data_IF_840057903050
#
_entry.id   IF_840057903050
#
_cell.length_a   1.000
_cell.length_b   1.000
_cell.length_c   1.000
_cell.angle_alpha   90.00
_cell.angle_beta   90.00
_cell.angle_gamma   90.00
#
_symmetry.space_group_name_H-M   'P 1'
#
loop_
_entity.id
_entity.type
_entity.pdbx_description
1 polymer ?
#
# COMPACT_ATOMS: atom_id res chain seq x y z
N UNK A 1 12.59 14.61 -5.92
CA UNK A 1 11.58 13.61 -5.11
C UNK A 1 11.74 12.75 -6.34
N UNK A 2 12.09 11.66 -5.99
CA UNK A 2 12.11 10.21 -6.85
C UNK A 2 10.58 9.50 -6.17
N UNK A 3 9.86 9.81 -6.84
CA UNK A 3 8.24 8.99 -6.69
C UNK A 3 8.65 7.49 -7.00
N UNK A 4 7.95 6.81 -5.59
CA UNK A 4 8.66 5.44 -5.40
C UNK A 4 7.45 4.26 -6.60
N UNK A 5 7.46 5.13 -7.44
CA UNK A 5 6.31 4.27 -8.48
C UNK A 5 5.23 3.60 -7.91
N UNK A 6 5.30 3.17 -6.69
CA UNK A 6 3.92 2.86 -6.07
C UNK A 6 3.23 3.80 -5.47
N UNK A 7 1.64 3.66 -5.23
CA UNK A 7 0.29 4.10 -4.70
C UNK A 7 -0.16 3.76 -3.57
N UNK A 8 -0.77 4.27 -2.34
CA UNK A 8 -0.95 4.09 -1.57
C UNK A 8 -2.51 4.35 -1.58
N UNK A 9 -3.42 2.73 -1.41
CA UNK A 9 -5.06 3.31 -1.32
C UNK A 9 -5.65 3.12 0.03
N UNK A 10 -6.10 4.11 0.66
CA UNK A 10 -6.78 3.64 1.90
C UNK A 10 -8.68 2.86 1.54
N UNK A 11 -8.91 1.76 1.99
CA UNK A 11 -10.17 0.88 1.40
C UNK A 11 -11.08 0.73 2.75
N UNK A 12 -12.18 1.86 2.86
CA UNK A 12 -12.72 1.64 4.11
C UNK A 12 -14.21 0.91 3.80
N UNK A 13 -14.68 -0.47 4.41
CA UNK A 13 -15.16 -1.38 4.46
C UNK A 13 -16.53 -0.97 5.29
N UNK A 14 -17.49 -0.40 5.15
CA UNK A 14 -18.54 0.02 5.75
C UNK A 14 -19.86 -1.10 5.86
N UNK A 15 -20.31 -1.99 6.62
CA UNK A 15 -21.31 -3.11 6.47
C UNK A 15 -22.33 -2.01 6.76
N UNK A 16 -23.61 -2.34 6.57
CA UNK A 16 -24.63 -1.66 6.03
C UNK A 16 -25.72 -1.98 7.11
N UNK A 17 -25.45 -2.81 8.50
CA UNK A 17 -25.94 -2.77 9.20
C UNK A 17 -25.32 -2.66 10.66
N UNK A 18 -24.82 -1.58 11.04
CA UNK A 18 -24.19 -1.09 12.18
C UNK A 18 -22.71 -1.33 12.52
N UNK A 19 -22.20 -0.55 12.34
CA UNK A 19 -20.69 -0.17 12.84
C UNK A 19 -18.97 -0.60 13.26
N UNK A 20 -19.20 -1.75 12.15
CA UNK A 20 -17.95 -2.43 11.91
C UNK A 20 -17.01 -1.38 10.41
N UNK A 21 -16.18 -0.44 10.98
CA UNK A 21 -15.30 0.14 9.32
C UNK A 21 -14.21 -1.23 10.08
N UNK A 22 -14.07 -1.61 8.60
CA UNK A 22 -12.62 -1.77 8.48
C UNK A 22 -11.62 -1.15 7.36
N UNK A 23 -11.28 -0.75 8.12
CA UNK A 23 -9.62 0.24 7.39
C UNK A 23 -8.76 -0.99 6.56
N UNK A 24 -9.05 -1.18 5.33
CA UNK A 24 -7.20 -1.91 5.09
C UNK A 24 -6.30 -0.68 4.27
N UNK A 25 -5.40 -0.82 3.71
CA UNK A 25 -4.69 0.05 3.01
C UNK A 25 -3.84 -0.73 2.03
N UNK A 26 -3.88 -0.47 0.84
CA UNK A 26 -3.42 -1.23 -0.42
C UNK A 26 -2.43 -0.27 -0.97
N UNK A 27 -1.41 -0.97 -1.16
CA UNK A 27 -0.04 -0.75 -2.21
C UNK A 27 -0.90 -1.17 -3.65
N UNK A 28 -0.10 -0.07 -4.71
CA UNK A 28 -0.39 -0.64 -6.20
C UNK A 28 0.92 -0.15 -6.90
N UNK A 29 0.94 -1.04 -7.93
CA UNK A 29 1.70 -0.72 -8.64
C UNK A 29 1.74 0.24 -9.73
N UNK A 30 2.56 0.73 -10.79
CA UNK A 30 2.27 1.94 -11.64
C UNK A 30 1.19 1.47 -12.94
N UNK A 31 1.12 0.17 -12.79
CA UNK A 31 -0.10 -0.28 -13.42
C UNK A 31 -1.50 -1.27 -12.72
N UNK A 32 -1.57 -0.30 -11.65
CA UNK A 32 -2.94 0.04 -10.52
C UNK A 32 -3.18 -1.51 -10.10
N UNK A 33 -1.83 -2.29 -10.32
CA UNK A 33 -1.99 -4.08 -9.91
C UNK A 33 -1.70 -4.07 -7.91
N UNK A 34 -2.52 -5.18 -7.32
CA UNK A 34 -2.34 -4.94 -5.80
C UNK A 34 -1.36 -6.05 -5.82
N UNK A 35 -0.84 -5.02 -5.13
CA UNK A 35 0.83 -5.80 -4.64
C UNK A 35 0.65 -6.26 -3.41
N UNK A 36 0.23 -5.42 -2.50
CA UNK A 36 0.15 -5.55 -0.89
C UNK A 36 -1.23 -4.86 -0.55
N UNK A 37 -1.85 -5.91 0.81
CA UNK A 37 -2.73 -5.18 1.54
C UNK A 37 -2.45 -5.29 2.71
N UNK A 38 -2.70 -4.46 3.56
CA UNK A 38 -2.47 -3.99 4.88
C UNK A 38 -3.34 -3.39 5.79
N UNK A 39 -3.41 -4.28 7.30
CA UNK A 39 -4.31 -3.23 8.08
C UNK A 39 -4.06 -1.96 9.00
N UNK A 40 -2.56 -1.63 8.74
CA UNK A 40 -2.20 -0.57 9.18
C UNK A 40 -1.67 0.76 7.80
N UNK A 41 -1.50 1.55 8.16
CA UNK A 41 -0.75 2.61 7.13
C UNK A 41 0.32 2.87 7.37
N UNK A 42 1.07 2.28 8.78
CA UNK A 42 2.50 2.05 8.78
C UNK A 42 2.74 0.59 8.41
N UNK A 43 2.28 -0.68 8.35
CA UNK A 43 2.99 -1.66 7.97
C UNK A 43 3.08 -1.28 6.06
N UNK A 44 1.62 -0.68 5.36
CA UNK A 44 2.13 -0.30 4.30
C UNK A 44 3.37 0.69 3.67
N UNK A 45 3.10 1.44 4.45
CA UNK A 45 5.18 2.06 4.44
C UNK A 45 5.94 1.60 4.18
N UNK A 46 5.73 0.99 5.09
CA UNK A 46 7.20 -0.21 5.00
C UNK A 46 6.97 -1.25 4.48
N UNK A 47 6.15 -1.52 3.69
CA UNK A 47 6.34 -2.41 2.70
C UNK A 47 6.83 -1.48 1.54
N UNK A 48 6.18 -0.04 1.00
CA UNK A 48 7.02 0.44 0.19
C UNK A 48 8.18 0.81 -0.15
N UNK A 49 8.91 1.00 1.24
CA UNK A 49 10.08 1.89 2.00
C UNK A 49 11.14 0.37 1.37
N UNK A 50 10.77 -0.87 1.55
CA UNK A 50 11.82 -2.17 1.34
C UNK A 50 11.15 -2.11 -0.29
N UNK A 51 10.33 -1.89 -1.09
CA UNK A 51 10.25 -2.55 -1.95
C UNK A 51 11.44 -0.93 -2.90
N UNK A 52 11.75 0.24 -2.45
CA UNK A 52 12.71 1.09 -3.23
C UNK A 52 13.53 1.26 -2.52
N UNK A 53 14.40 0.12 -1.34
CA UNK A 53 15.52 -0.19 -1.19
C UNK A 53 15.39 -1.38 -2.41
N UNK A 54 15.23 -2.43 -2.66
CA UNK A 54 15.06 -3.28 -3.33
C UNK A 54 15.39 -3.20 -4.86
N UNK A 55 14.46 -1.64 -5.22
CA UNK A 55 14.87 -1.41 -6.74
C UNK A 55 16.08 -1.07 -6.74
N UNK A 56 16.63 -0.06 -5.69
CA UNK A 56 17.70 0.78 -5.64
C UNK A 56 19.04 -0.43 -5.70
N UNK A 57 19.17 -1.60 -4.98
CA UNK A 57 20.18 -2.45 -5.56
C UNK A 57 20.08 -3.61 -6.68
N UNK A 58 19.18 -3.30 -7.29
CA UNK A 58 18.54 -4.17 -8.23
C UNK A 58 19.48 -3.13 -9.51
N UNK A 59 19.85 -1.78 -9.86
CA UNK A 59 19.92 -0.94 -10.64
C UNK A 59 21.63 -0.91 -10.65
N UNK A 60 22.36 -1.77 -9.95
CA UNK A 60 23.57 -2.01 -10.22
C UNK A 60 24.09 -3.08 -11.16
#
# INVERSE_FOLDING_TARGET
>A
MEQSGFNLVQVDLSNAGNNAVRTSYEVTDPIEDVIGRFGSLKEAQNFIKMLCLLNQETAI
#
